data_IF_530134663554
#
_entry.id   IF_530134663554
#
_cell.length_a   1.000
_cell.length_b   1.000
_cell.length_c   1.000
_cell.angle_alpha   90.00
_cell.angle_beta   90.00
_cell.angle_gamma   90.00
#
_symmetry.space_group_name_H-M   'P 1'
#
loop_
_entity.id
_entity.type
_entity.pdbx_description
1 polymer ?
#
# COMPACT_ATOMS: atom_id res chain seq x y z
N UNK A 1 -2.53 22.29 16.81
CA UNK A 1 -3.38 21.85 17.42
C UNK A 1 -3.38 20.41 16.94
N UNK A 2 -2.75 19.49 17.25
CA UNK A 2 -2.82 18.06 16.75
C UNK A 2 -4.42 17.49 17.30
N UNK A 3 -5.57 17.43 16.65
CA UNK A 3 -6.42 16.61 16.76
C UNK A 3 -6.20 15.20 17.63
N UNK A 4 -6.02 15.02 18.42
CA UNK A 4 -5.96 13.45 18.73
C UNK A 4 -7.10 12.73 18.19
N UNK A 5 -7.12 11.98 17.54
CA UNK A 5 -8.03 10.87 17.05
C UNK A 5 -8.95 10.94 18.28
N UNK A 6 -10.41 10.59 18.64
CA UNK A 6 -11.44 9.63 19.42
C UNK A 6 -11.32 8.80 19.74
N UNK A 7 -10.25 7.66 18.74
CA UNK A 7 -10.03 6.37 18.87
C UNK A 7 -8.43 5.88 19.66
N UNK A 8 -7.66 7.07 19.93
CA UNK A 8 -6.69 6.97 20.98
C UNK A 8 -7.42 7.17 22.28
N UNK A 9 -8.70 7.80 22.55
CA UNK A 9 -9.31 8.14 23.70
C UNK A 9 -10.31 6.17 23.94
N UNK A 10 -10.60 6.05 22.56
CA UNK A 10 -11.21 4.48 22.88
C UNK A 10 -10.67 3.32 22.92
N UNK A 11 -9.43 3.51 22.06
CA UNK A 11 -8.11 2.24 23.05
C UNK A 11 -7.60 2.56 24.37
N UNK A 12 -7.28 4.21 24.81
CA UNK A 12 -6.88 4.10 26.27
C UNK A 12 -8.38 3.44 27.22
N UNK A 13 -9.59 3.96 26.34
CA UNK A 13 -10.74 3.32 27.37
C UNK A 13 -10.86 2.18 27.60
N UNK A 14 -10.49 1.33 26.47
CA UNK A 14 -10.74 0.16 26.36
C UNK A 14 -9.63 -0.68 27.22
N UNK A 15 -8.32 -0.34 26.89
CA UNK A 15 -7.52 -0.90 28.17
C UNK A 15 -7.67 -0.61 29.31
N UNK A 16 -8.39 0.47 29.90
CA UNK A 16 -9.02 0.62 30.66
C UNK A 16 -10.27 -0.14 31.62
N UNK A 17 -10.93 -0.93 30.82
CA UNK A 17 -12.35 -1.75 31.02
C UNK A 17 -12.04 -2.89 30.76
N UNK A 18 -11.08 -3.63 30.10
CA UNK A 18 -10.07 -4.65 30.43
C UNK A 18 -9.64 -5.61 31.62
N UNK A 19 -9.56 -4.78 32.75
CA UNK A 19 -8.74 -4.97 34.16
C UNK A 19 -10.23 -6.33 34.79
N UNK A 20 -11.46 -6.92 33.79
CA UNK A 20 -12.47 -7.30 34.33
C UNK A 20 -13.38 -7.98 33.47
N UNK A 21 -12.86 -8.34 32.16
CA UNK A 21 -13.37 -9.15 31.29
C UNK A 21 -12.15 -10.18 30.44
N UNK A 22 -12.05 -11.83 30.87
CA UNK A 22 -11.44 -12.46 30.28
C UNK A 22 -12.25 -13.00 28.49
N UNK A 23 -11.57 -11.84 27.72
CA UNK A 23 -11.51 -12.49 26.26
C UNK A 23 -10.28 -12.05 25.68
N UNK A 24 -9.60 -13.25 24.39
CA UNK A 24 -8.01 -13.54 24.54
C UNK A 24 -8.00 -13.03 23.09
N UNK A 25 -8.72 -11.90 22.73
CA UNK A 25 -8.28 -11.32 21.61
C UNK A 25 -6.61 -10.36 21.52
N UNK A 26 -5.75 -10.67 20.89
CA UNK A 26 -5.00 -9.91 21.17
C UNK A 26 -4.80 -8.66 20.60
N UNK A 27 -4.40 -7.24 21.34
CA UNK A 27 -4.03 -5.73 20.80
C UNK A 27 -4.21 -5.72 19.24
N UNK A 28 -3.68 -6.53 18.43
CA UNK A 28 -3.55 -6.52 17.52
C UNK A 28 -4.81 -6.67 16.60
N UNK A 29 -5.49 -7.74 16.87
CA UNK A 29 -6.81 -7.77 16.48
C UNK A 29 -7.75 -6.94 16.46
N UNK A 30 -7.53 -6.60 17.67
CA UNK A 30 -8.58 -5.19 18.50
C UNK A 30 -8.60 -4.10 17.45
N UNK A 31 -6.97 -3.25 17.14
CA UNK A 31 -6.72 -2.32 15.65
C UNK A 31 -6.93 -2.61 14.66
N UNK A 32 -7.16 -3.67 14.58
CA UNK A 32 -7.77 -4.22 13.48
C UNK A 32 -9.39 -3.71 12.80
N UNK A 33 -9.76 -5.13 13.79
CA UNK A 33 -11.06 -4.84 13.95
C UNK A 33 -12.20 -3.46 13.72
N UNK A 34 -11.56 -2.12 14.42
CA UNK A 34 -11.82 -0.88 14.60
C UNK A 34 -11.84 -0.55 13.06
N UNK A 35 -9.97 -0.23 12.71
CA UNK A 35 -9.99 0.32 11.34
C UNK A 35 -10.93 -0.66 10.06
N UNK A 36 -11.32 -1.69 9.85
CA UNK A 36 -12.36 -2.45 9.39
C UNK A 36 -13.61 -1.47 9.55
N UNK A 37 -14.15 -1.74 10.67
CA UNK A 37 -15.44 -0.77 10.98
C UNK A 37 -15.33 0.30 10.50
N UNK A 38 -14.09 1.18 10.77
CA UNK A 38 -13.99 2.64 10.13
C UNK A 38 -14.18 2.49 8.52
N UNK A 39 -13.64 1.66 7.53
CA UNK A 39 -13.99 1.30 6.31
C UNK A 39 -15.09 1.46 5.89
N UNK A 40 -15.86 0.23 6.70
CA UNK A 40 -17.66 -0.11 6.49
C UNK A 40 -18.16 1.09 6.34
N UNK A 41 -18.06 2.23 7.74
CA UNK A 41 -18.10 3.44 7.89
C UNK A 41 -18.40 4.14 6.72
N UNK A 42 -17.17 4.57 5.95
CA UNK A 42 -16.56 5.26 4.75
C UNK A 42 -17.09 4.95 3.98
N UNK A 43 -17.54 3.42 3.55
CA UNK A 43 -17.80 2.83 2.52
C UNK A 43 -19.74 3.31 2.65
N UNK A 44 -20.22 3.41 3.71
CA UNK A 44 -21.89 3.39 4.21
C UNK A 44 -21.82 5.25 3.80
N UNK A 45 -21.25 5.97 3.99
CA UNK A 45 -21.24 7.26 4.05
C UNK A 45 -20.74 8.47 2.72
N UNK A 46 -20.66 6.86 1.50
CA UNK A 46 -19.59 7.88 -0.13
C UNK A 46 -18.32 7.98 0.17
N UNK A 47 -17.79 7.93 1.38
CA UNK A 47 -16.07 8.57 1.45
C UNK A 47 -15.28 7.27 0.99
N UNK A 48 -15.84 6.40 -0.04
CA UNK A 48 -14.99 5.41 -0.33
C UNK A 48 -15.56 4.95 -1.87
N UNK A 49 -14.85 5.16 -2.74
CA UNK A 49 -14.38 4.78 -4.07
C UNK A 49 -14.45 4.11 -4.31
N UNK A 50 -14.69 3.26 -5.42
CA UNK A 50 -13.72 1.74 -5.48
C UNK A 50 -13.95 0.95 -6.59
N UNK A 51 -15.09 2.06 -7.45
CA UNK A 51 -15.36 2.04 -9.17
C UNK A 51 -15.20 3.75 -10.03
N UNK A 52 -15.18 3.06 -10.86
CA UNK A 52 -14.98 4.92 -11.81
C UNK A 52 -16.02 5.81 -11.25
N UNK A 53 -15.81 6.62 -11.01
CA UNK A 53 -16.65 7.79 -10.00
C UNK A 53 -15.91 9.28 -10.19
N UNK A 54 -16.10 10.58 -9.65
CA UNK A 54 -15.63 11.41 -9.36
C UNK A 54 -16.42 11.72 -7.85
N UNK A 55 -15.31 12.37 -6.82
CA UNK A 55 -15.80 12.32 -5.54
C UNK A 55 -15.13 13.95 -5.40
N UNK A 56 -15.94 14.53 -4.67
CA UNK A 56 -15.74 16.58 -4.95
C UNK A 56 -16.22 16.70 -3.08
N UNK A 57 -14.92 16.47 -2.22
CA UNK A 57 -15.44 17.23 -0.57
C UNK A 57 -16.50 18.40 -0.70
N UNK A 58 -17.27 18.17 0.30
CA UNK A 58 -18.18 19.60 0.30
C UNK A 58 -16.93 20.34 1.68
N UNK A 59 -16.57 19.59 1.89
CA UNK A 59 -15.77 19.91 3.87
C UNK A 59 -14.73 20.32 3.58
N UNK A 60 -13.48 19.56 2.69
CA UNK A 60 -12.63 20.00 2.25
C UNK A 60 -11.86 20.32 0.61
N UNK A 61 -11.20 21.35 0.29
CA UNK A 61 -10.28 21.30 -0.94
C UNK A 61 -10.16 20.34 -1.94
N UNK A 62 -10.12 18.78 -1.44
CA UNK A 62 -10.24 17.67 -1.40
C UNK A 62 -11.28 17.16 -3.16
N UNK A 63 -10.36 16.79 -4.12
CA UNK A 63 -11.28 16.13 -5.22
C UNK A 63 -9.89 14.95 -5.65
N UNK A 64 -10.94 14.15 -5.91
CA UNK A 64 -10.55 13.00 -6.53
C UNK A 64 -11.23 11.89 -7.25
N UNK A 65 -10.82 11.70 -8.51
CA UNK A 65 -11.64 11.06 -9.23
C UNK A 65 -10.87 9.30 -9.56
N UNK A 66 -11.57 8.55 -10.09
CA UNK A 66 -11.16 7.52 -10.33
C UNK A 66 -11.50 6.88 -12.02
N UNK A 67 -11.24 6.31 -12.51
CA UNK A 67 -11.74 5.74 -13.95
C UNK A 67 -10.88 4.74 -14.17
N UNK A 68 -11.79 2.99 -14.28
CA UNK A 68 -10.87 2.23 -14.85
C UNK A 68 -11.60 1.89 -15.93
N UNK A 69 -11.07 1.38 -17.35
CA UNK A 69 -11.64 0.93 -18.37
C UNK A 69 -11.10 -0.12 -18.96
N UNK A 70 -11.83 -1.28 -18.60
CA UNK A 70 -11.70 -2.93 -19.19
C UNK A 70 -10.76 -2.26 -21.07
N UNK A 71 -9.68 -2.80 -20.53
CA UNK A 71 -8.78 -3.15 -21.88
C UNK A 71 -9.37 -4.44 -22.94
N UNK A 72 -9.01 -4.61 -23.82
CA UNK A 72 -9.05 -6.21 -24.96
C UNK A 72 -8.49 -6.96 -24.19
N UNK A 73 -7.63 -7.55 -23.39
CA UNK A 73 -7.62 -8.61 -22.27
C UNK A 73 -8.51 -9.15 -21.69
N UNK A 74 -8.38 -10.67 -21.68
CA UNK A 74 -9.10 -11.15 -20.46
C UNK A 74 -10.19 -10.83 -19.62
N UNK A 75 -10.08 -10.92 -18.54
CA UNK A 75 -11.04 -10.64 -16.96
C UNK A 75 -9.52 -8.88 -16.66
N UNK A 76 -10.63 -7.92 -16.60
CA UNK A 76 -10.07 -6.97 -16.03
C UNK A 76 -9.25 -7.35 -14.47
N UNK A 77 -7.75 -7.49 -14.81
CA UNK A 77 -7.33 -7.65 -13.71
C UNK A 77 -7.28 -6.35 -12.47
N UNK A 78 -7.45 -4.98 -13.04
CA UNK A 78 -6.98 -3.61 -12.41
C UNK A 78 -7.54 -3.75 -11.24
N UNK A 79 -7.71 -2.98 -10.24
CA UNK A 79 -8.31 -2.53 -8.85
C UNK A 79 -7.90 -1.03 -8.75
N UNK A 80 -8.52 -0.51 -7.90
CA UNK A 80 -8.56 0.72 -7.57
C UNK A 80 -9.36 1.13 -6.40
N UNK A 81 -8.68 2.24 -5.17
CA UNK A 81 -10.09 2.33 -4.21
C UNK A 81 -9.45 3.94 -4.29
N UNK A 82 -10.28 4.60 -3.74
CA UNK A 82 -10.06 6.52 -2.60
C UNK A 82 -10.86 6.10 -1.50
N UNK A 83 -10.44 6.60 -0.31
CA UNK A 83 -10.79 6.95 0.20
C UNK A 83 -10.41 8.55 1.54
N UNK A 84 -11.86 9.08 1.25
CA UNK A 84 -11.45 10.48 1.79
C UNK A 84 -11.87 10.56 3.18
N UNK A 85 -11.88 11.62 4.13
CA UNK A 85 -11.55 11.83 5.39
C UNK A 85 -10.96 9.91 5.82
N UNK A 86 -9.51 9.90 5.19
CA UNK A 86 -8.87 8.59 5.72
C UNK A 86 -8.80 8.54 7.43
N UNK A 87 -9.78 7.40 8.12
CA UNK A 87 -9.63 7.47 9.14
C UNK A 87 -10.21 8.23 9.92
N UNK A 88 -10.91 8.86 9.59
CA UNK A 88 -11.86 9.98 10.02
C UNK A 88 -11.34 10.94 10.36
N UNK A 89 -10.23 11.39 9.27
CA UNK A 89 -8.81 12.77 9.85
C UNK A 89 -9.63 13.43 8.33
N UNK A 90 -9.85 14.80 8.80
CA UNK A 90 -10.69 15.65 7.36
C UNK A 90 -9.77 15.80 6.21
N UNK A 91 -8.40 16.27 6.55
CA UNK A 91 -7.34 16.48 6.07
C UNK A 91 -6.96 15.39 5.10
N UNK A 92 -7.05 14.19 5.42
CA UNK A 92 -6.65 12.70 4.72
C UNK A 92 -7.57 12.73 3.58
N UNK A 93 -6.67 12.04 2.37
CA UNK A 93 -7.40 10.63 1.86
C UNK A 93 -6.22 10.00 1.38
N UNK A 94 -6.89 8.54 0.95
CA UNK A 94 -5.79 7.64 0.80
C UNK A 94 -6.05 7.01 -0.89
N UNK A 95 -5.34 6.80 -1.71
CA UNK A 95 -5.51 6.21 -3.06
C UNK A 95 -4.85 4.67 -3.02
N UNK A 96 -5.41 3.94 -4.18
CA UNK A 96 -4.82 3.08 -4.79
C UNK A 96 -4.52 2.20 -5.90
N UNK A 97 -3.90 2.07 -6.04
CA UNK A 97 -3.96 1.53 -7.64
C UNK A 97 -3.05 -0.29 -7.33
N UNK A 98 -3.74 -1.03 -7.89
CA UNK A 98 -3.45 -2.21 -7.69
C UNK A 98 -3.57 -3.18 -9.53
N UNK A 99 -2.59 -3.20 -10.37
CA UNK A 99 -2.46 -4.41 -11.35
C UNK A 99 -2.26 -5.70 -11.16
N UNK A 100 -3.54 -6.48 -11.21
CA UNK A 100 -3.26 -7.75 -11.16
C UNK A 100 -2.63 -8.78 -12.32
N UNK A 101 -2.05 -9.67 -12.16
CA UNK A 101 -1.64 -10.61 -13.18
C UNK A 101 -1.43 -12.21 -12.19
N UNK A 102 -1.44 -12.87 -13.41
CA UNK A 102 -1.35 -14.12 -13.73
C UNK A 102 -3.05 -14.69 -13.17
N UNK A 103 -3.26 -16.32 -13.59
CA UNK A 103 -4.44 -16.86 -13.38
C UNK A 103 -5.65 -16.43 -11.93
N UNK A 104 -4.96 -16.13 -11.24
CA UNK A 104 -6.03 -15.59 -10.19
C UNK A 104 -5.49 -13.69 -9.59
N UNK A 105 -4.71 -13.33 -10.20
CA UNK A 105 -4.32 -11.63 -10.78
C UNK A 105 -5.49 -10.73 -9.78
N UNK A 106 -6.69 -10.80 -10.60
CA UNK A 106 -8.29 -10.57 -10.32
C UNK A 106 -8.29 -10.02 -8.56
N UNK A 107 -8.30 -11.69 -8.11
CA UNK A 107 -8.69 -11.90 -7.12
C UNK A 107 -7.51 -11.28 -6.04
N UNK A 108 -6.31 -11.35 -5.82
CA UNK A 108 -5.01 -10.86 -5.61
C UNK A 108 -5.21 -9.80 -5.20
N UNK A 109 -5.48 -9.05 -6.55
CA UNK A 109 -5.17 -7.37 -6.50
C UNK A 109 -6.79 -7.04 -5.67
N UNK A 110 -8.06 -7.52 -5.69
CA UNK A 110 -8.95 -7.10 -5.35
C UNK A 110 -8.69 -7.31 -3.62
N UNK A 111 -7.94 -8.42 -3.23
CA UNK A 111 -7.82 -8.95 -1.89
C UNK A 111 -6.95 -7.69 -1.30
N UNK A 112 -5.52 -7.41 -1.75
CA UNK A 112 -4.90 -6.40 -1.72
C UNK A 112 -5.68 -4.96 -1.60
N UNK A 113 -6.37 -4.91 -2.46
CA UNK A 113 -7.13 -3.12 -2.39
C UNK A 113 -8.15 -3.11 -1.16
N UNK A 114 -8.61 -4.20 -0.62
CA UNK A 114 -9.57 -4.76 0.62
C UNK A 114 -8.68 -4.37 2.31
N UNK A 115 -7.28 -4.70 2.01
CA UNK A 115 -6.19 -5.34 3.17
C UNK A 115 -5.76 -4.05 3.31
N UNK A 116 -5.25 -3.48 2.23
CA UNK A 116 -4.10 -2.46 2.66
C UNK A 116 -4.96 -0.97 3.24
N UNK A 117 -6.14 -0.39 2.85
CA UNK A 117 -6.06 1.02 3.70
C UNK A 117 -6.62 0.54 5.06
N UNK A 118 -7.74 -0.24 5.72
CA UNK A 118 -7.74 -0.36 7.39
C UNK A 118 -6.31 -1.32 7.84
N UNK A 119 -5.17 -2.07 7.42
CA UNK A 119 -4.13 -2.37 7.81
C UNK A 119 -2.93 -1.04 7.82
N UNK A 120 -2.78 -0.47 6.93
CA UNK A 120 -2.06 0.36 6.32
C UNK A 120 -2.88 1.79 8.09
N UNK A 121 -4.01 1.86 8.37
CA UNK A 121 -4.73 2.41 9.20
C UNK A 121 -4.46 2.24 10.44
N UNK A 122 -4.51 1.01 10.66
CA UNK A 122 -3.95 0.27 12.15
C UNK A 122 -2.71 0.47 12.59
N UNK A 123 -1.48 -0.30 11.59
CA UNK A 123 0.01 0.21 11.89
C UNK A 123 0.24 1.60 12.11
N UNK A 124 -0.25 2.53 11.34
CA UNK A 124 -0.45 3.96 11.05
C UNK A 124 -0.58 4.16 13.25
N UNK A 125 -1.54 3.98 13.55
CA UNK A 125 -1.87 4.64 14.83
C UNK A 125 -1.79 3.66 16.01
N UNK A 126 -0.67 2.36 15.47
CA UNK A 126 0.14 1.71 16.38
C UNK A 126 1.43 2.55 16.80
N UNK A 127 1.62 3.40 15.89
CA UNK A 127 3.08 3.68 15.64
C UNK A 127 2.86 5.07 16.21
N UNK A 128 2.01 5.45 15.57
CA UNK A 128 1.67 6.85 16.66
C UNK A 128 1.88 7.00 18.00
N UNK A 129 0.85 5.44 18.83
CA UNK A 129 0.92 5.51 19.74
C UNK A 129 1.82 5.08 20.56
N UNK A 130 2.95 4.25 20.26
CA UNK A 130 4.38 3.95 20.43
C UNK A 130 5.23 5.43 20.69
N UNK A 131 5.29 5.87 19.87
CA UNK A 131 6.06 7.20 19.75
C UNK A 131 5.30 8.47 20.85
N UNK A 132 4.02 7.99 20.81
CA UNK A 132 3.52 9.10 22.00
C UNK A 132 4.36 8.97 23.49
N UNK A 133 4.13 7.33 23.47
CA UNK A 133 4.40 6.85 24.64
C UNK A 133 6.10 7.05 25.12
N UNK A 134 7.08 7.50 23.97
CA UNK A 134 8.67 7.58 23.74
C UNK A 134 8.62 8.98 23.88
N UNK A 135 7.72 9.90 23.52
CA UNK A 135 8.12 11.04 23.56
C UNK A 135 8.16 11.84 25.34
N UNK A 136 7.29 11.32 25.80
CA UNK A 136 7.26 11.49 27.78
C UNK A 136 8.81 11.20 28.50
N UNK A 137 9.35 10.43 27.61
CA UNK A 137 11.05 10.33 28.13
C UNK A 137 12.05 11.19 27.54
N UNK A 138 11.93 11.86 26.78
CA UNK A 138 12.98 12.75 25.81
C UNK A 138 12.83 13.96 25.43
N UNK A 139 13.09 14.84 25.85
CA UNK A 139 12.90 16.66 25.84
C UNK A 139 14.06 17.57 24.74
N UNK A 140 14.02 17.37 23.71
CA UNK A 140 14.53 18.47 22.84
C UNK A 140 13.93 18.46 21.59
N UNK A 141 13.17 19.26 21.20
CA UNK A 141 13.09 20.26 19.95
C UNK A 141 13.39 21.24 18.78
N UNK A 142 13.48 20.57 17.53
CA UNK A 142 13.12 21.05 16.52
C UNK A 142 13.24 21.48 14.71
N UNK A 143 13.74 20.06 14.80
CA UNK A 143 14.28 19.36 13.51
C UNK A 143 13.94 17.93 13.12
N UNK A 144 13.31 17.22 14.07
CA UNK A 144 13.36 15.83 14.20
C UNK A 144 11.54 15.32 14.03
N UNK A 145 11.00 16.21 13.86
CA UNK A 145 9.28 16.18 13.70
C UNK A 145 9.04 15.88 12.31
N UNK A 146 9.47 16.55 11.93
CA UNK A 146 8.59 15.87 9.90
C UNK A 146 9.55 14.91 9.85
N UNK A 147 10.86 14.68 9.47
CA UNK A 147 11.69 13.25 8.98
C UNK A 147 10.94 11.92 10.14
N UNK A 148 10.71 12.44 11.99
CA UNK A 148 10.11 11.33 12.42
C UNK A 148 8.16 10.71 11.51
N UNK A 149 7.97 12.15 11.71
CA UNK A 149 6.72 11.69 10.75
C UNK A 149 6.25 10.97 9.69
N UNK A 150 7.20 11.10 8.70
CA UNK A 150 7.72 10.63 7.48
C UNK A 150 8.06 9.21 7.87
N UNK A 151 8.96 8.55 8.96
CA UNK A 151 9.22 7.46 9.38
C UNK A 151 8.35 6.45 9.96
N UNK A 152 7.43 7.16 10.80
CA UNK A 152 5.78 6.62 11.53
C UNK A 152 5.40 6.13 9.97
N UNK A 153 5.19 6.74 9.08
CA UNK A 153 4.60 6.46 7.75
C UNK A 153 5.42 4.99 7.20
N UNK A 154 6.16 5.41 6.68
CA UNK A 154 7.59 4.65 6.05
C UNK A 154 7.35 3.17 6.64
N UNK A 155 7.26 2.89 8.33
CA UNK A 155 7.62 2.03 8.99
C UNK A 155 6.13 1.34 8.83
N UNK A 156 4.71 2.03 8.70
CA UNK A 156 3.14 1.28 8.98
C UNK A 156 3.57 1.04 7.55
N UNK A 157 3.63 1.63 6.43
CA UNK A 157 3.55 0.78 4.91
C UNK A 157 4.31 -0.54 4.50
N UNK A 158 5.44 -0.41 5.24
CA UNK A 158 6.29 -1.35 4.79
C UNK A 158 6.26 -3.00 5.83
N UNK A 159 5.47 -2.16 7.28
CA UNK A 159 4.85 -3.31 8.16
C UNK A 159 3.37 -4.03 6.86
N UNK A 160 2.53 -3.20 6.74
CA UNK A 160 1.35 -3.47 6.47
C UNK A 160 1.67 -4.20 4.80
N UNK A 161 2.47 -3.42 4.05
CA UNK A 161 2.82 -4.80 2.78
C UNK A 161 3.38 -6.09 3.29
N UNK A 162 4.05 -6.12 3.80
CA UNK A 162 4.69 -7.61 4.55
C UNK A 162 4.01 -8.39 5.23
N UNK A 163 2.81 -8.08 6.15
CA UNK A 163 2.05 -8.40 6.60
C UNK A 163 0.81 -9.00 5.52
N UNK A 164 0.36 -8.10 4.55
CA UNK A 164 -0.50 -8.66 3.73
C UNK A 164 -0.31 -9.62 2.71
N UNK A 165 1.39 -9.96 2.23
CA UNK A 165 1.80 -10.28 1.32
C UNK A 165 2.25 -11.90 2.14
N UNK A 166 2.20 -12.08 3.52
CA UNK A 166 2.19 -13.06 4.00
C UNK A 166 1.18 -13.55 4.65
N UNK A 167 0.30 -13.35 4.44
CA UNK A 167 -1.56 -13.35 4.41
C UNK A 167 -1.93 -13.80 3.42
N UNK A 168 -1.83 -13.52 2.19
CA UNK A 168 -1.45 -14.21 0.98
C UNK A 168 -0.96 -15.26 0.81
N UNK A 169 0.08 -15.56 1.21
CA UNK A 169 1.07 -16.86 1.34
C UNK A 169 0.18 -18.44 2.02
N UNK A 170 -0.33 -18.01 2.57
CA UNK A 170 -0.97 -19.03 3.50
C UNK A 170 -2.31 -18.94 3.32
N UNK A 171 -3.11 -18.23 2.65
CA UNK A 171 -4.04 -17.87 2.42
C UNK A 171 -4.85 -19.82 1.61
N UNK A 172 -5.89 -20.14 2.16
CA UNK A 172 -6.07 -22.00 1.94
C UNK A 172 -7.08 -21.57 0.78
N UNK A 173 -7.59 -20.57 -0.12
CA UNK A 173 -8.42 -20.46 -0.97
C UNK A 173 -7.71 -19.57 -2.94
N UNK A 174 -6.71 -19.03 -2.49
CA UNK A 174 -6.30 -17.54 -2.88
C UNK A 174 -4.77 -18.28 -3.84
N UNK A 175 -4.53 -18.53 -4.89
CA UNK A 175 -3.00 -19.24 -5.40
C UNK A 175 -2.36 -17.96 -5.84
N UNK A 176 -1.72 -17.22 -4.63
CA UNK A 176 -0.47 -16.53 -4.89
C UNK A 176 0.79 -17.12 -5.31
N UNK A 177 0.98 -18.12 -5.79
CA UNK A 177 2.69 -18.88 -5.91
C UNK A 177 2.86 -18.32 -7.06
N UNK A 178 1.66 -18.41 -8.74
CA UNK A 178 1.97 -18.04 -9.82
C UNK A 178 1.08 -16.56 -10.16
N UNK A 179 0.45 -15.95 -9.34
CA UNK A 179 -0.52 -14.73 -9.30
C UNK A 179 -0.16 -13.46 -8.48
N UNK A 180 -0.25 -12.28 -8.82
CA UNK A 180 0.20 -11.04 -7.79
C UNK A 180 -0.51 -10.04 -8.34
N UNK A 181 -0.22 -9.02 -7.09
CA UNK A 181 -0.62 -7.82 -8.17
C UNK A 181 0.76 -6.31 -7.61
N UNK A 182 0.95 -5.36 -8.63
CA UNK A 182 1.39 -4.11 -8.13
C UNK A 182 0.88 -4.00 -7.14
N UNK A 183 0.75 -2.56 -6.52
CA UNK A 183 1.32 -1.97 -5.79
C UNK A 183 1.36 -0.47 -5.46
N UNK A 184 0.58 0.45 -5.82
CA UNK A 184 0.46 2.22 -5.75
C UNK A 184 -0.26 2.18 -4.98
N UNK A 185 0.39 2.99 -3.53
CA UNK A 185 -0.54 3.99 -2.93
C UNK A 185 -0.23 4.96 -2.06
N UNK A 186 -0.73 6.04 -1.80
CA UNK A 186 -0.73 7.50 -1.37
C UNK A 186 -1.78 7.83 -0.67
N UNK A 187 -0.84 8.50 0.47
CA UNK A 187 -1.94 9.13 1.80
C UNK A 187 -1.16 10.62 0.98
N UNK A 188 -2.51 11.06 1.05
CA UNK A 188 -1.99 13.36 1.58
C UNK A 188 -3.06 13.30 2.47
N UNK A 189 -1.95 13.94 3.46
CA UNK A 189 -2.59 14.84 4.86
C UNK A 189 -2.22 16.32 4.89
N UNK A 190 -3.14 17.09 4.36
CA UNK A 190 -2.58 18.72 4.10
C UNK A 190 -1.90 18.71 2.93
N UNK A 191 -0.82 19.05 3.01
CA UNK A 191 0.70 19.40 2.33
C UNK A 191 1.26 18.14 1.87
N UNK A 192 1.26 17.15 2.57
CA UNK A 192 1.80 16.01 2.63
C UNK A 192 1.32 15.16 1.82
N UNK A 193 2.66 14.06 0.98
CA UNK A 193 2.25 12.93 0.03
C UNK A 193 2.68 12.02 0.87
N UNK A 194 2.70 11.34 1.39
CA UNK A 194 3.24 9.42 1.01
C UNK A 194 3.09 9.12 0.38
N UNK A 195 3.98 8.02 -0.86
CA UNK A 195 4.06 7.28 -1.26
C UNK A 195 4.61 5.74 -1.42
N UNK A 196 3.80 4.53 -1.16
CA UNK A 196 4.65 3.60 -1.60
C UNK A 196 3.90 2.68 -2.83
N UNK A 197 5.35 2.22 -3.15
CA UNK A 197 5.25 1.72 -4.62
C UNK A 197 5.78 0.32 -4.08
N UNK A 198 5.04 -0.86 -5.58
CA UNK A 198 5.50 -1.54 -5.39
C UNK A 198 5.35 -2.85 -7.28
N UNK A 199 5.94 -2.44 -7.87
CA UNK A 199 5.48 -3.27 -9.66
C UNK A 199 5.51 -1.81 -9.93
N UNK A 200 4.98 -1.39 -11.18
CA UNK A 200 5.46 -1.01 -12.08
C UNK A 200 3.87 0.61 -12.72
N UNK A 201 3.38 -0.08 -11.80
CA UNK A 201 2.36 1.39 -11.61
C UNK A 201 2.91 2.78 -11.33
N UNK A 202 2.49 3.47 -11.58
CA UNK A 202 3.35 4.90 -11.47
C UNK A 202 2.56 6.15 -10.85
N UNK A 203 2.86 6.88 -9.77
CA UNK A 203 2.68 7.98 -9.27
C UNK A 203 3.29 9.21 -10.54
N UNK A 204 2.26 9.90 -10.99
CA UNK A 204 2.86 11.47 -11.60
C UNK A 204 2.17 12.82 -11.25
N UNK A 205 2.84 13.64 -10.80
CA UNK A 205 2.36 14.89 -10.22
C UNK A 205 2.03 15.92 -11.72
N UNK A 206 1.34 16.67 -12.03
CA UNK A 206 1.73 17.86 -12.87
C UNK A 206 1.70 18.89 -11.84
N UNK A 207 2.80 19.71 -12.03
CA UNK A 207 2.82 21.33 -11.43
C UNK A 207 3.31 22.18 -12.85
N UNK A 208 3.59 23.30 -12.22
CA UNK A 208 3.65 24.11 -13.43
C UNK A 208 5.51 24.70 -12.90
N UNK A 209 5.91 25.06 -14.56
CA UNK A 209 7.48 25.34 -14.82
C UNK A 209 7.40 26.99 -14.28
N UNK A 210 8.84 27.40 -14.14
CA UNK A 210 9.31 28.89 -14.25
C UNK A 210 8.20 29.44 -15.13
N UNK A 211 8.15 29.03 -16.55
CA UNK A 211 7.68 29.66 -17.79
C UNK A 211 5.70 29.92 -17.49
N UNK A 212 5.83 29.00 -16.60
CA UNK A 212 4.28 28.71 -16.61
C UNK A 212 3.93 27.49 -17.15
N UNK A 213 4.01 26.84 -17.35
CA UNK A 213 4.11 25.75 -18.79
C UNK A 213 3.44 24.28 -17.74
N UNK A 214 2.73 24.02 -17.58
CA UNK A 214 2.13 22.30 -17.18
C UNK A 214 3.15 21.71 -17.16
N UNK A 215 3.99 20.88 -16.55
CA UNK A 215 5.29 19.76 -16.89
C UNK A 215 4.73 18.80 -15.75
N UNK A 216 4.81 17.17 -16.46
CA UNK A 216 5.07 16.20 -15.68
C UNK A 216 5.71 15.84 -15.08
N UNK A 217 5.72 15.56 -13.51
CA UNK A 217 6.68 14.87 -12.85
C UNK A 217 6.54 13.72 -12.05
N UNK A 218 7.36 12.75 -12.50
CA UNK A 218 6.83 11.21 -11.86
C UNK A 218 8.03 10.93 -10.49
N UNK A 219 6.81 10.53 -9.82
CA UNK A 219 6.93 10.36 -8.04
C UNK A 219 7.52 9.54 -7.84
N UNK A 220 7.73 7.88 -8.53
CA UNK A 220 7.77 6.89 -8.49
C UNK A 220 8.75 6.30 -9.62
N UNK A 221 9.37 5.73 -9.11
CA UNK A 221 10.30 4.49 -10.11
C UNK A 221 10.04 3.23 -10.54
N UNK A 222 9.28 2.57 -11.93
CA UNK A 222 8.59 1.47 -11.80
C UNK A 222 9.45 0.76 -11.61
N UNK A 223 9.35 -0.57 -11.06
CA UNK A 223 10.16 -2.07 -10.89
C UNK A 223 10.09 -3.17 -12.29
N UNK A 224 11.59 -2.18 -12.84
CA UNK A 224 11.27 -3.06 -14.01
C UNK A 224 12.66 -3.92 -13.92
N UNK A 225 12.62 -5.19 -14.27
CA UNK A 225 14.01 -6.29 -13.83
C UNK A 225 15.10 -6.12 -14.70
N UNK A 226 15.22 -4.72 -15.74
CA UNK A 226 16.58 -4.28 -16.17
C UNK A 226 17.05 -2.97 -15.53
N UNK A 227 16.28 -2.64 -13.90
CA UNK A 227 17.00 -1.64 -13.14
C UNK A 227 18.06 -2.20 -12.54
N UNK A 228 19.64 -1.78 -12.68
CA UNK A 228 20.67 -2.33 -12.56
C UNK A 228 20.56 -2.91 -10.88
N UNK A 229 19.96 -2.12 -10.32
CA UNK A 229 19.85 -2.45 -8.77
C UNK A 229 18.98 -3.76 -8.15
N UNK A 230 17.74 -3.61 -9.10
CA UNK A 230 16.96 -4.81 -9.22
C UNK A 230 17.52 -6.49 -9.72
N UNK A 231 17.70 -5.74 -10.62
CA UNK A 231 18.81 -7.19 -11.53
C UNK A 231 19.46 -7.81 -10.76
N UNK A 232 20.92 -6.93 -10.15
CA UNK A 232 21.83 -7.53 -9.25
C UNK A 232 21.25 -8.12 -8.19
N UNK A 233 20.21 -7.43 -7.30
CA UNK A 233 19.59 -8.62 -6.39
C UNK A 233 18.61 -9.53 -7.05
N UNK A 234 18.31 -9.84 -7.79
CA UNK A 234 17.51 -10.62 -8.76
C UNK A 234 18.67 -12.01 -8.40
N UNK A 235 19.77 -11.39 -9.28
CA UNK A 235 21.23 -12.30 -9.38
C UNK A 235 21.36 -13.30 -8.28
N UNK A 236 21.91 -12.06 -7.38
CA UNK A 236 21.84 -12.48 -5.72
C UNK A 236 20.79 -13.88 -5.53
N UNK A 237 19.90 -13.63 -5.89
CA UNK A 237 19.16 -14.51 -5.40
C UNK A 237 18.72 -15.75 -6.55
N UNK A 238 19.79 -16.05 -7.31
CA UNK A 238 19.74 -17.16 -7.97
C UNK A 238 18.72 -16.65 -9.09
N UNK A 239 17.45 -16.42 -9.22
CA UNK A 239 17.34 -15.46 -10.39
C UNK A 239 17.69 -15.28 -11.69
N UNK A 240 16.83 -15.09 -12.62
CA UNK A 240 17.40 -14.52 -14.41
C UNK A 240 16.99 -13.35 -14.87
N UNK A 241 17.48 -12.72 -15.35
CA UNK A 241 16.86 -11.73 -15.97
C UNK A 241 17.46 -11.32 -17.61
N UNK A 242 16.35 -11.63 -18.38
CA UNK A 242 16.33 -11.99 -19.45
C UNK A 242 15.46 -11.59 -20.30
N UNK A 243 15.10 -11.15 -21.69
CA UNK A 243 13.70 -10.94 -22.46
C UNK A 243 13.38 -12.05 -23.00
N UNK A 244 12.18 -12.28 -23.69
CA UNK A 244 12.01 -13.11 -24.21
C UNK A 244 12.68 -12.74 -26.42
N UNK A 245 12.80 -13.85 -27.15
CA UNK A 245 13.23 -14.03 -28.22
C UNK A 245 12.52 -12.64 -29.36
N UNK A 246 11.69 -13.17 -28.95
CA UNK A 246 10.36 -12.47 -29.82
C UNK A 246 9.98 -11.21 -29.20
N UNK A 247 10.56 -10.50 -27.84
CA UNK A 247 10.10 -9.48 -27.35
C UNK A 247 11.04 -8.86 -27.10
N UNK A 248 12.52 -8.27 -28.03
CA UNK A 248 13.36 -7.83 -27.31
C UNK A 248 13.20 -6.96 -26.64
N UNK A 249 13.48 -6.38 -25.76
CA UNK A 249 13.19 -5.33 -24.85
C UNK A 249 12.80 -4.82 -23.52
N UNK A 250 11.77 -6.42 -23.66
CA UNK A 250 10.84 -6.93 -22.37
C UNK A 250 11.84 -7.37 -21.59
N UNK A 251 12.98 -7.07 -20.75
CA UNK A 251 13.01 -7.80 -19.17
C UNK A 251 11.81 -8.43 -18.60
N UNK A 252 12.27 -9.27 -18.27
CA UNK A 252 11.56 -10.03 -17.25
C UNK A 252 12.39 -11.21 -16.32
N UNK A 253 11.65 -11.15 -14.88
CA UNK A 253 12.32 -12.08 -13.99
C UNK A 253 11.79 -13.73 -13.93
N UNK A 254 12.96 -14.95 -14.35
CA UNK A 254 13.02 -15.91 -14.43
C UNK A 254 13.29 -16.87 -13.31
N UNK A 255 12.98 -17.63 -12.82
CA UNK A 255 13.10 -18.63 -11.81
C UNK A 255 14.80 -19.43 -12.53
N UNK A 256 15.31 -19.67 -11.53
CA UNK A 256 16.93 -19.89 -11.59
C UNK A 256 17.01 -21.35 -12.84
N UNK A 257 15.90 -22.25 -12.54
CA UNK A 257 15.65 -23.39 -13.50
C UNK A 257 14.37 -23.58 -13.91
N UNK A 258 14.20 -22.72 -15.18
CA UNK A 258 12.83 -22.35 -15.72
C UNK A 258 12.69 -21.58 -16.15
N UNK A 259 11.79 -21.51 -17.52
CA UNK A 259 11.24 -20.74 -18.20
C UNK A 259 10.13 -19.64 -18.01
N UNK A 260 9.57 -20.23 -16.47
CA UNK A 260 8.58 -19.61 -16.14
C UNK A 260 9.07 -18.99 -14.48
N UNK A 261 7.98 -17.60 -13.84
CA UNK A 261 7.11 -17.22 -14.54
C UNK A 261 6.88 -16.22 -15.76
N UNK A 262 8.18 -15.35 -15.55
CA UNK A 262 8.48 -14.39 -16.93
C UNK A 262 7.64 -13.23 -16.61
N UNK A 263 7.81 -12.72 -15.37
CA UNK A 263 7.46 -11.37 -15.09
C UNK A 263 8.24 -10.31 -15.21
N UNK A 264 7.10 -9.29 -16.12
CA UNK A 264 7.87 -8.10 -16.32
C UNK A 264 7.97 -7.21 -15.44
N UNK A 265 7.93 -7.32 -13.83
CA UNK A 265 7.81 -6.85 -12.80
C UNK A 265 9.33 -7.31 -12.41
N UNK A 266 10.13 -6.72 -11.23
CA UNK A 266 11.20 -7.21 -10.51
C UNK A 266 10.28 -6.88 -8.97
N UNK A 267 9.44 -6.27 -8.67
CA UNK A 267 8.64 -6.30 -7.16
C UNK A 267 6.78 -6.66 -7.42
N UNK A 268 6.57 -7.35 -6.75
CA UNK A 268 4.85 -7.32 -6.97
C UNK A 268 4.61 -8.01 -5.79
N UNK A 269 3.21 -7.96 -5.20
CA UNK A 269 2.64 -8.42 -3.85
C UNK A 269 2.00 -10.02 -4.58
N UNK A 270 2.87 -11.21 -3.98
CA UNK A 270 2.26 -12.71 -4.17
C UNK A 270 3.85 -12.75 -5.15
N UNK A 271 3.51 -13.89 -6.04
CA UNK A 271 4.67 -14.26 -6.89
C UNK A 271 5.54 -15.02 -6.03
N UNK A 272 4.50 -15.63 -4.85
CA UNK A 272 5.63 -16.36 -4.05
C UNK A 272 6.69 -17.55 -5.52
N UNK A 273 6.62 -17.64 -6.28
CA UNK A 273 7.55 -18.92 -6.84
C UNK A 273 8.86 -18.38 -7.24
N UNK A 274 8.93 -17.01 -7.78
CA UNK A 274 9.90 -16.19 -7.32
C UNK A 274 10.66 -15.79 -6.40
N UNK A 275 9.89 -15.72 -5.19
CA UNK A 275 9.98 -15.73 -3.66
C UNK A 275 11.51 -16.47 -3.04
N UNK A 276 10.50 -17.54 -3.33
CA UNK A 276 11.79 -18.92 -2.56
C UNK A 276 13.06 -19.07 -2.56
N UNK A 277 13.75 -18.44 -3.63
CA UNK A 277 14.82 -18.44 -4.13
C UNK A 277 16.09 -17.33 -3.69
N UNK A 278 14.99 -16.38 -2.76
CA UNK A 278 15.83 -15.59 -1.97
C UNK A 278 16.06 -15.68 -0.23
N UNK A 279 17.16 -17.18 -0.34
CA UNK A 279 17.46 -16.89 1.19
C UNK A 279 18.07 -15.55 1.72
N UNK A 280 17.08 -14.36 2.20
CA UNK A 280 17.38 -13.30 3.01
C UNK A 280 17.08 -12.15 2.80
N UNK A 281 16.14 -11.55 3.85
CA UNK A 281 16.51 -10.04 4.25
C UNK A 281 15.38 -9.14 3.45
N UNK A 282 14.00 -8.58 3.90
CA UNK A 282 13.22 -7.19 3.60
C UNK A 282 14.37 -6.19 3.88
#
# INVERSE_FOLDING_TARGET
MMFFPSFLDGLARTVSMKKGKNTSSTEDDIGRQVAETLAKDAKKNDLMLSSSATFKSNKSNNFASICSKRGQKGINQDCTIVWEEFGCQEDMIFCGIFDGHGPWGHIIAKRVKQSVPPSLLCNWQKALALTSLGQELNTEPNRSTRNHQFDIWKQSCLKTYADIDQELKHHPGIDSFHSGTTALTIVKQGEHLVIANVGDSRAVLATISDDGNLIPFQLTIDFKPNIPEEAERIRQSQGRVSCLRDEPGVYRVWMPKGDAPGLAVSRAIGDHCVRVWANFSA
#
